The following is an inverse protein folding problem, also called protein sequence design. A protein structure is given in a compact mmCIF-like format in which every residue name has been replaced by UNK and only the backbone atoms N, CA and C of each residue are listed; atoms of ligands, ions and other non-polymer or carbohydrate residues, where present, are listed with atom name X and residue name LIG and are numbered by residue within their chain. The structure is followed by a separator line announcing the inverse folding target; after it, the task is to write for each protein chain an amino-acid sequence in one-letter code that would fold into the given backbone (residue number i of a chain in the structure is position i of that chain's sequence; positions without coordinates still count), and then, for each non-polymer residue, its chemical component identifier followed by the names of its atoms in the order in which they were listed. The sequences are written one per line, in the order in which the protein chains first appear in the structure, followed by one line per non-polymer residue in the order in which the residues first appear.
data_IF_341140339801
#
_entry.id   IF_341140339801
#
_cell.length_a   1.000
_cell.length_b   1.000
_cell.length_c   1.000
_cell.angle_alpha   90.00
_cell.angle_beta   90.00
_cell.angle_gamma   90.00
#
_symmetry.space_group_name_H-M   'P 1'
#
loop_
_entity.id
_entity.type
_entity.pdbx_description
1 polymer ?
#
# COMPACT_ATOMS: atom_id res chain seq x y z
N UNK A 1 24.98 0.18 -9.01
CA UNK A 1 23.85 0.12 -7.72
C UNK A 1 23.84 1.64 -6.98
N UNK A 2 23.10 2.28 -7.35
CA UNK A 2 22.61 3.31 -6.58
C UNK A 2 21.93 3.34 -5.63
N UNK A 3 22.67 3.43 -3.93
CA UNK A 3 21.88 3.45 -2.73
C UNK A 3 20.76 4.33 -2.92
N UNK A 4 19.73 4.24 -2.48
CA UNK A 4 18.64 4.96 -2.55
C UNK A 4 19.02 5.54 -0.74
N UNK A 5 19.37 6.53 -0.73
CA UNK A 5 19.32 7.00 0.43
C UNK A 5 17.58 7.42 1.08
N UNK A 6 16.81 6.57 1.66
CA UNK A 6 15.72 7.26 2.28
C UNK A 6 15.61 8.02 3.57
N UNK A 7 15.12 9.21 3.12
CA UNK A 7 15.04 9.84 4.04
C UNK A 7 13.60 9.60 4.84
N UNK A 8 13.61 9.00 6.19
CA UNK A 8 12.75 8.75 7.01
C UNK A 8 12.28 9.96 7.35
N UNK A 9 11.31 10.48 7.34
CA UNK A 9 10.37 11.20 8.12
C UNK A 9 10.60 11.04 9.66
N UNK A 10 10.75 12.10 10.76
CA UNK A 10 10.80 12.02 11.86
C UNK A 10 9.71 11.00 12.33
N UNK A 11 9.83 10.11 13.69
CA UNK A 11 8.84 8.79 14.53
C UNK A 11 7.54 9.56 14.22
N UNK A 12 6.97 8.85 13.31
CA UNK A 12 5.32 9.01 13.35
C UNK A 12 5.09 8.50 14.83
N UNK A 13 4.14 9.04 15.56
CA UNK A 13 3.83 8.54 16.63
C UNK A 13 2.37 6.94 16.07
N UNK A 14 2.73 6.17 16.15
CA UNK A 14 1.91 5.39 15.60
C UNK A 14 1.08 4.90 16.24
N UNK A 15 0.93 5.59 17.43
CA UNK A 15 -0.04 4.74 18.78
C UNK A 15 -1.12 6.40 18.20
N UNK A 16 -1.65 6.63 17.37
CA UNK A 16 -2.51 8.18 17.33
C UNK A 16 -3.53 6.95 16.89
N UNK A 17 -4.71 7.92 17.64
CA UNK A 17 -5.83 7.18 17.48
C UNK A 17 -6.42 6.62 15.95
N UNK A 18 -7.39 5.59 15.62
CA UNK A 18 -7.74 4.90 14.10
C UNK A 18 -8.76 6.69 14.27
N UNK A 19 -8.94 7.36 14.52
CA UNK A 19 -10.27 8.10 14.22
C UNK A 19 -9.44 9.35 13.83
N UNK A 20 -7.77 9.47 13.60
CA UNK A 20 -7.40 10.37 13.21
C UNK A 20 -7.06 10.01 11.53
N UNK A 21 -6.43 8.59 11.33
CA UNK A 21 -6.35 8.66 10.01
C UNK A 21 -6.89 8.57 9.01
N UNK A 22 -8.09 9.22 8.70
CA UNK A 22 -8.93 9.82 7.90
C UNK A 22 -8.12 11.28 7.64
N UNK A 23 -8.29 11.85 9.07
CA UNK A 23 -7.86 13.43 8.48
C UNK A 23 -6.11 13.69 8.25
N UNK A 24 -5.10 12.37 8.64
CA UNK A 24 -4.07 12.50 7.89
C UNK A 24 -3.82 11.97 6.26
N UNK A 25 -4.48 11.26 5.82
CA UNK A 25 -5.07 11.02 4.80
C UNK A 25 -5.59 11.69 3.90
N UNK A 26 -6.68 12.57 4.50
CA UNK A 26 -6.74 13.79 3.78
C UNK A 26 -5.45 14.87 3.67
N UNK A 27 -4.68 15.22 4.58
CA UNK A 27 -3.36 15.89 4.77
C UNK A 27 -2.16 15.29 3.67
N UNK A 28 -2.00 14.11 3.25
CA UNK A 28 -1.24 13.35 2.69
C UNK A 28 -1.61 13.45 0.96
N UNK A 29 -2.95 13.60 0.91
CA UNK A 29 -3.57 13.39 -0.82
C UNK A 29 -2.90 14.65 -1.64
N UNK A 30 -2.84 15.40 -1.24
CA UNK A 30 -2.18 16.60 -2.33
C UNK A 30 -0.41 16.11 -2.51
N UNK A 31 -0.28 15.50 -2.02
CA UNK A 31 1.46 15.34 -2.16
C UNK A 31 1.48 13.85 -3.35
N UNK A 32 0.68 13.24 -3.34
CA UNK A 32 0.80 12.35 -4.52
C UNK A 32 -0.19 12.97 -5.94
N UNK A 33 0.29 12.00 -6.67
CA UNK A 33 0.16 12.22 -8.24
C UNK A 33 -1.10 11.58 -8.55
N UNK A 34 -1.93 11.74 -8.48
CA UNK A 34 -3.58 10.93 -8.91
C UNK A 34 -3.10 10.51 -10.32
N UNK A 35 -3.12 9.42 -10.53
CA UNK A 35 -3.28 8.82 -12.60
C UNK A 35 -4.42 9.53 -12.54
N UNK A 36 -4.57 10.34 -14.21
CA UNK A 36 -6.14 10.40 -14.69
C UNK A 36 -6.76 9.49 -14.31
N UNK A 37 -7.85 10.40 -14.03
CA UNK A 37 -9.51 9.70 -13.67
C UNK A 37 -10.06 8.96 -15.18
N UNK A 38 -9.25 7.63 -15.74
CA UNK A 38 -10.09 7.38 -16.65
C UNK A 38 -11.48 5.92 -15.94
N UNK A 39 -12.59 6.61 -16.70
CA UNK A 39 -13.96 6.03 -15.93
C UNK A 39 -13.76 4.00 -16.36
N UNK A 40 -13.03 3.62 -15.59
CA UNK A 40 -12.62 2.01 -15.70
C UNK A 40 -13.71 1.42 -16.00
N UNK A 41 -14.02 0.95 -17.45
CA UNK A 41 -15.20 -0.17 -18.08
C UNK A 41 -15.23 -1.38 -17.09
N UNK A 42 -16.53 -1.48 -16.83
CA UNK A 42 -16.97 -2.50 -15.57
C UNK A 42 -16.13 -3.99 -16.70
N UNK A 43 -15.23 -5.04 -16.22
CA UNK A 43 -14.16 -5.64 -16.49
C UNK A 43 -14.77 -6.89 -15.85
N UNK A 44 -14.91 -8.37 -16.48
CA UNK A 44 -15.26 -9.65 -16.16
C UNK A 44 -14.82 -9.49 -15.27
N UNK A 45 -15.04 -10.91 -13.52
CA UNK A 45 -13.76 -10.58 -13.08
C UNK A 45 -12.87 -11.36 -13.26
N UNK A 46 -12.86 -12.71 -14.68
CA UNK A 46 -12.22 -13.57 -14.84
C UNK A 46 -10.52 -12.62 -15.48
N UNK A 47 -11.05 -11.17 -15.84
CA UNK A 47 -10.06 -10.38 -15.91
C UNK A 47 -9.26 -9.82 -14.96
N UNK A 48 -9.85 -9.22 -14.07
CA UNK A 48 -8.81 -9.08 -12.19
C UNK A 48 -8.24 -9.85 -12.03
N UNK A 49 -7.21 -10.34 -13.06
CA UNK A 49 -5.99 -11.77 -12.54
C UNK A 49 -5.11 -10.82 -13.38
N UNK A 50 -4.35 -9.56 -12.80
CA UNK A 50 -2.72 -9.05 -13.19
C UNK A 50 -1.82 -9.53 -12.21
N UNK A 51 -2.07 -9.53 -11.00
CA UNK A 51 -0.91 -9.69 -10.15
C UNK A 51 -0.67 -10.56 -9.57
N UNK A 52 0.32 -11.53 -10.40
CA UNK A 52 1.38 -12.79 -9.86
C UNK A 52 1.88 -12.92 -8.65
N UNK A 53 2.05 -12.99 -7.73
CA UNK A 53 2.92 -12.75 -6.69
C UNK A 53 3.93 -14.07 -6.29
N UNK A 54 5.16 -13.56 -6.69
CA UNK A 54 6.01 -14.69 -6.68
C UNK A 54 6.09 -15.50 -5.21
N UNK A 55 5.87 -17.41 -5.18
CA UNK A 55 5.90 -17.92 -4.00
C UNK A 55 7.26 -17.50 -2.88
N UNK A 56 8.07 -16.78 -3.45
CA UNK A 56 8.96 -16.19 -1.94
C UNK A 56 8.23 -15.49 -1.17
N UNK A 57 7.36 -14.29 -1.76
CA UNK A 57 7.15 -13.63 -1.16
C UNK A 57 5.43 -14.03 -0.49
N UNK A 58 5.13 -15.01 -0.81
CA UNK A 58 3.91 -15.36 -0.62
C UNK A 58 4.54 -16.14 1.33
N UNK A 59 5.51 -16.87 0.57
CA UNK A 59 5.81 -17.45 2.10
C UNK A 59 6.61 -16.81 3.27
N UNK A 60 7.16 -15.49 3.04
CA UNK A 60 7.52 -14.47 3.64
C UNK A 60 6.59 -14.08 4.90
N UNK A 61 4.96 -13.71 4.27
CA UNK A 61 4.11 -13.48 4.71
C UNK A 61 3.61 -14.76 6.05
N UNK A 62 3.43 -15.94 4.86
CA UNK A 62 2.99 -17.39 5.74
C UNK A 62 3.86 -17.27 7.14
N UNK A 63 5.08 -16.95 6.78
CA UNK A 63 5.87 -16.85 8.23
C UNK A 63 5.87 -16.37 9.22
N UNK A 64 5.00 -14.81 9.09
CA UNK A 64 4.59 -14.22 10.05
C UNK A 64 3.05 -14.31 10.71
N UNK A 65 3.01 -14.42 12.31
CA UNK A 65 2.24 -14.84 13.01
C UNK A 65 1.02 -14.19 12.90
N UNK A 66 0.60 -12.98 12.52
CA UNK A 66 -0.26 -12.68 12.21
C UNK A 66 -1.34 -12.42 11.17
N UNK A 67 -0.28 -12.91 9.79
CA UNK A 67 -1.05 -13.68 8.58
C UNK A 67 -0.49 -14.75 7.91
N UNK A 68 0.01 -16.00 8.77
CA UNK A 68 0.13 -16.92 8.66
C UNK A 68 -0.75 -17.86 8.68
N UNK A 69 -2.02 -17.57 8.94
CA UNK A 69 -3.65 -19.17 9.23
C UNK A 69 -4.76 -18.17 8.49
#
# INVERSE_FOLDING_TARGET
MTNLKVHAPAPVDLEGELASLPGDGARMAPHWAAPDRVASRPVSPALIHGVSVPPASARLLDAMEDYGD
#
